data_IF_445624021915
#
_entry.id   IF_445624021915
#
_cell.length_a   1.000
_cell.length_b   1.000
_cell.length_c   1.000
_cell.angle_alpha   90.00
_cell.angle_beta   90.00
_cell.angle_gamma   90.00
#
_symmetry.space_group_name_H-M   'P 1'
#
loop_
_entity.id
_entity.type
_entity.pdbx_description
1 polymer ?
#
# COMPACT_ATOMS: atom_id res chain seq x y z
N UNK A 1 11.04 -18.16 11.17
CA UNK A 1 10.42 -17.77 9.87
C UNK A 1 10.83 -16.45 9.51
N UNK A 2 11.25 -16.53 8.15
CA UNK A 2 11.82 -15.26 7.72
C UNK A 2 11.14 -13.97 7.29
N UNK A 3 12.13 -13.13 7.66
CA UNK A 3 11.52 -11.46 7.03
C UNK A 3 10.39 -11.16 5.93
N UNK A 4 10.66 -12.36 4.71
CA UNK A 4 10.10 -12.33 3.75
C UNK A 4 8.58 -12.74 3.96
N UNK A 5 8.60 -14.00 4.48
CA UNK A 5 7.20 -14.71 4.85
C UNK A 5 6.39 -13.49 5.65
N UNK A 6 7.19 -13.18 6.70
CA UNK A 6 6.20 -12.17 7.46
C UNK A 6 5.77 -11.09 6.76
N UNK A 7 6.34 -10.81 5.76
CA UNK A 7 6.33 -9.85 4.84
C UNK A 7 4.84 -9.66 4.17
N UNK A 8 5.01 -11.20 3.66
CA UNK A 8 3.88 -11.71 2.65
C UNK A 8 2.91 -12.17 3.38
N UNK A 9 2.69 -12.63 4.82
CA UNK A 9 1.18 -12.88 5.65
C UNK A 9 1.05 -11.81 5.98
N UNK A 10 1.70 -10.91 6.44
CA UNK A 10 1.10 -9.63 6.62
C UNK A 10 0.37 -8.92 6.12
N UNK A 11 0.59 -8.50 4.22
CA UNK A 11 -0.26 -8.35 3.38
C UNK A 11 -1.13 -8.71 3.08
N UNK A 12 -1.49 -10.30 2.57
CA UNK A 12 -2.15 -11.37 2.73
C UNK A 12 -3.45 -11.04 3.60
N UNK A 13 -2.96 -10.82 5.05
CA UNK A 13 -3.85 -11.01 6.21
C UNK A 13 -4.78 -9.60 6.18
N UNK A 14 -3.43 -8.40 5.42
CA UNK A 14 -4.49 -6.64 5.08
C UNK A 14 -5.12 -7.22 4.48
N UNK A 15 -5.13 -7.57 3.07
CA UNK A 15 -5.36 -7.48 1.92
C UNK A 15 -6.93 -8.54 2.52
N UNK A 16 -7.29 -9.81 2.86
CA UNK A 16 -8.84 -10.57 3.35
C UNK A 16 -9.13 -9.37 4.28
N UNK A 17 -8.72 -8.63 5.12
CA UNK A 17 -9.17 -7.56 6.40
C UNK A 17 -10.19 -6.78 5.30
N UNK A 18 -9.22 -5.64 3.63
CA UNK A 18 -9.92 -4.70 3.35
C UNK A 18 -10.92 -5.54 2.22
N UNK A 19 -10.65 -6.55 1.46
CA UNK A 19 -11.94 -7.20 0.65
C UNK A 19 -12.74 -8.09 1.36
N UNK A 20 -12.64 -8.28 2.20
CA UNK A 20 -13.88 -8.26 3.40
C UNK A 20 -14.77 -7.62 3.91
N UNK A 21 -13.88 -6.88 4.62
CA UNK A 21 -15.01 -5.55 5.26
C UNK A 21 -15.72 -4.72 3.55
N UNK A 22 -14.89 -4.95 2.77
CA UNK A 22 -15.46 -3.76 1.89
C UNK A 22 -16.34 -4.72 0.43
N UNK A 23 -16.33 -5.67 0.52
CA UNK A 23 -16.77 -5.95 -0.71
C UNK A 23 -17.57 -7.18 -0.20
N UNK A 24 -17.03 -8.40 0.23
CA UNK A 24 -17.40 -10.05 1.08
C UNK A 24 -18.85 -9.41 1.81
N UNK A 25 -18.47 -8.55 2.92
CA UNK A 25 -18.93 -8.39 4.15
C UNK A 25 -20.95 -7.76 3.63
N UNK A 26 -20.42 -6.88 2.25
CA UNK A 26 -22.10 -6.09 1.87
C UNK A 26 -22.65 -7.19 0.65
N UNK A 27 -21.79 -8.14 0.21
CA UNK A 27 -22.24 -9.23 -0.98
C UNK A 27 -22.98 -10.19 0.49
N UNK A 28 -22.35 -10.36 1.55
CA UNK A 28 -23.02 -11.26 2.51
C UNK A 28 -24.26 -10.99 3.06
N UNK A 29 -24.80 -9.70 3.34
CA UNK A 29 -25.71 -8.83 3.87
C UNK A 29 -26.17 -8.94 2.92
N UNK A 30 -26.14 -8.94 1.68
CA UNK A 30 -27.35 -8.98 0.48
C UNK A 30 -28.04 -10.02 0.00
N UNK A 31 -26.92 -10.90 -0.39
CA UNK A 31 -27.17 -12.43 -0.87
C UNK A 31 -27.00 -13.85 -0.55
N UNK A 32 -26.03 -13.65 1.30
CA UNK A 32 -25.29 -14.54 1.41
C UNK A 32 -24.68 -15.33 1.09
N UNK A 33 -23.92 -14.94 0.52
CA UNK A 33 -23.11 -15.43 -0.51
C UNK A 33 -21.20 -15.13 0.14
N UNK A 34 -21.23 -14.96 2.21
CA UNK A 34 -20.20 -14.71 2.44
C UNK A 34 -18.87 -15.85 2.52
N UNK A 35 -19.56 -16.90 2.61
CA UNK A 35 -18.33 -18.17 3.05
C UNK A 35 -17.53 -18.39 1.77
N UNK A 36 -18.00 -19.05 0.79
CA UNK A 36 -17.70 -19.55 -0.71
C UNK A 36 -16.40 -18.13 -1.29
N UNK A 37 -17.21 -17.51 -1.17
CA UNK A 37 -16.31 -15.96 -1.24
C UNK A 37 -14.91 -15.85 -0.02
N UNK A 38 -14.93 -16.15 0.70
CA UNK A 38 -14.24 -16.59 1.90
C UNK A 38 -12.70 -17.36 1.74
N UNK A 39 -13.65 -18.01 1.55
CA UNK A 39 -12.46 -19.26 1.04
C UNK A 39 -11.60 -19.08 0.18
N UNK A 40 -12.17 -18.78 -1.25
CA UNK A 40 -11.52 -18.09 -2.20
C UNK A 40 -11.03 -16.87 -2.34
N UNK A 41 -10.92 -16.02 -1.31
CA UNK A 41 -10.31 -14.97 -1.30
C UNK A 41 -9.18 -15.33 -0.08
N UNK A 42 -8.92 -16.12 0.86
CA UNK A 42 -8.00 -16.81 0.92
C UNK A 42 -6.96 -17.10 0.42
N UNK A 43 -7.05 -17.63 -0.41
CA UNK A 43 -6.23 -18.49 -1.49
C UNK A 43 -5.22 -17.25 -2.71
N UNK A 44 -6.34 -16.48 -3.22
CA UNK A 44 -6.58 -14.98 -3.72
C UNK A 44 -5.60 -13.60 -3.03
N UNK A 45 -5.60 -13.57 -1.88
CA UNK A 45 -5.12 -12.73 -1.07
C UNK A 45 -3.69 -13.15 -0.97
N UNK A 46 -3.08 -14.58 -0.60
CA UNK A 46 -1.94 -15.25 -0.84
C UNK A 46 -0.90 -14.63 -2.51
N UNK A 47 -2.02 -14.91 -3.11
CA UNK A 47 -1.46 -14.90 -4.93
C UNK A 47 -1.35 -13.14 -4.72
N UNK A 48 -1.82 -12.38 -4.99
CA UNK A 48 -1.65 -10.94 -4.46
C UNK A 48 -0.48 -10.49 -3.80
N UNK A 49 -0.66 -11.06 -2.65
CA UNK A 49 0.41 -10.54 -2.15
C UNK A 49 1.69 -10.74 -2.39
N UNK A 50 1.98 -12.59 -3.44
CA UNK A 50 3.07 -12.58 -3.99
C UNK A 50 3.35 -11.70 -5.36
N UNK A 51 2.87 -11.24 -6.12
CA UNK A 51 2.61 -10.51 -7.06
C UNK A 51 2.76 -9.07 -6.81
N UNK A 52 2.30 -8.75 -5.71
CA UNK A 52 2.55 -6.79 -5.31
C UNK A 52 4.51 -7.46 -4.61
N UNK A 53 4.60 -8.17 -4.06
CA UNK A 53 5.90 -7.92 -3.35
C UNK A 53 7.27 -8.73 -4.45
N UNK A 54 6.61 -9.22 -5.55
CA UNK A 54 7.23 -10.18 -6.57
C UNK A 54 8.31 -9.10 -7.28
N UNK A 55 8.92 -9.32 -8.24
CA UNK A 55 10.21 -8.81 -9.05
C UNK A 55 9.86 -7.76 -10.47
N UNK A 56 8.40 -8.27 -10.81
CA UNK A 56 7.76 -7.77 -11.73
C UNK A 56 7.10 -6.61 -11.65
N UNK A 57 7.50 -5.65 -11.86
CA UNK A 57 6.83 -3.85 -11.43
C UNK A 57 5.18 -3.75 -12.20
N UNK A 58 5.58 -4.29 -13.55
CA UNK A 58 4.43 -4.07 -14.04
C UNK A 58 3.16 -4.81 -13.62
N UNK A 59 3.49 -5.76 -13.52
CA UNK A 59 2.15 -6.86 -13.09
C UNK A 59 1.71 -6.48 -11.58
N UNK A 60 3.02 -6.24 -10.70
CA UNK A 60 2.76 -5.56 -8.99
C UNK A 60 1.62 -3.79 -9.23
N UNK A 61 2.17 -3.11 -9.72
CA UNK A 61 1.73 -1.74 -10.45
C UNK A 61 0.04 -2.10 -10.63
N UNK A 62 0.05 -2.71 -11.95
CA UNK A 62 -1.69 -3.54 -12.35
C UNK A 62 -2.29 -4.06 -11.19
N UNK A 63 -1.89 -4.78 -10.48
CA UNK A 63 -2.46 -5.93 -9.47
C UNK A 63 -3.00 -4.61 -8.30
N UNK A 64 -1.77 -3.46 -7.69
CA UNK A 64 -2.53 -2.70 -7.05
C UNK A 64 -3.18 -1.75 -7.33
N UNK A 65 -3.63 -1.01 -8.95
CA UNK A 65 -4.20 -0.17 -9.13
C UNK A 65 -5.56 -1.08 -8.96
N UNK A 66 -5.66 -2.17 -10.02
CA UNK A 66 -6.88 -2.84 -10.13
C UNK A 66 -7.58 -3.03 -8.76
N UNK A 67 -6.78 -3.54 -7.50
CA UNK A 67 -7.45 -3.24 -6.33
C UNK A 67 -7.95 -2.13 -5.75
N UNK A 68 -7.36 -1.49 -5.67
CA UNK A 68 -7.75 0.10 -5.00
C UNK A 68 -9.14 0.54 -6.16
N UNK A 69 -9.18 0.16 -7.68
CA UNK A 69 -10.52 0.60 -8.10
C UNK A 69 -11.01 -0.20 -7.96
N UNK A 70 -11.43 -1.44 -8.00
CA UNK A 70 -12.14 -2.56 -7.26
C UNK A 70 -12.82 -2.27 -5.38
N UNK A 71 -12.32 -1.49 -4.66
CA UNK A 71 -12.16 -1.48 -3.08
C UNK A 71 -12.90 -0.14 -2.48
N UNK A 72 -12.21 0.93 -3.97
CA UNK A 72 -12.78 1.77 -3.44
C UNK A 72 -13.20 2.84 -5.02
N UNK A 73 -14.98 2.08 -5.20
CA UNK A 73 -15.24 2.82 -6.40
C UNK A 73 -15.37 4.56 -6.04
N UNK A 74 -16.04 5.44 -6.72
CA UNK A 74 -16.36 6.63 -6.82
C UNK A 74 -15.48 7.44 -7.82
N UNK A 75 -17.00 8.57 -8.14
CA UNK A 75 -16.00 9.62 -9.39
C UNK A 75 -15.39 10.72 -8.74
N UNK A 76 -14.22 10.65 -7.21
CA UNK A 76 -13.71 11.26 -6.96
C UNK A 76 -12.03 10.43 -7.10
N UNK A 77 -11.01 11.67 -6.67
CA UNK A 77 -9.94 11.52 -6.26
C UNK A 77 -9.57 10.38 -5.49
N UNK A 78 -8.62 9.40 -5.83
CA UNK A 78 -8.80 8.61 -4.11
C UNK A 78 -7.50 9.26 -3.66
N UNK A 79 -8.43 9.35 -1.93
CA UNK A 79 -7.69 10.02 -1.30
C UNK A 79 -7.96 9.80 0.19
N UNK A 80 -7.51 8.43 0.75
CA UNK A 80 -7.19 7.38 1.74
C UNK A 80 -6.67 8.36 3.03
N UNK A 81 -7.33 8.27 4.23
CA UNK A 81 -6.50 8.90 5.21
C UNK A 81 -5.14 8.17 5.93
N UNK A 82 -4.23 9.51 5.87
CA UNK A 82 -2.73 9.29 6.42
C UNK A 82 -2.60 7.50 6.68
N UNK A 83 -3.64 7.01 8.02
CA UNK A 83 -3.30 6.01 8.11
C UNK A 83 -3.51 4.47 7.41
N UNK A 84 -4.47 4.35 6.75
CA UNK A 84 -4.37 4.13 5.38
C UNK A 84 -3.00 3.17 4.52
N UNK A 85 -1.98 4.47 4.36
CA UNK A 85 -1.05 4.30 3.46
C UNK A 85 -0.10 3.56 5.11
N UNK A 86 -0.40 3.56 6.50
CA UNK A 86 0.46 2.55 6.58
C UNK A 86 0.36 1.23 6.80
N UNK A 87 -0.48 0.65 6.29
CA UNK A 87 -0.67 -0.52 6.17
C UNK A 87 -0.03 -1.21 5.10
N UNK A 88 0.10 -2.72 5.59
CA UNK A 88 0.85 -3.27 4.87
C UNK A 88 0.47 -3.29 2.60
N UNK A 89 -0.66 -2.98 2.99
CA UNK A 89 -1.22 -2.77 1.67
C UNK A 89 -1.31 -1.52 1.24
N UNK A 90 -1.29 -0.26 2.03
CA UNK A 90 -1.37 0.57 1.34
C UNK A 90 0.11 1.02 1.15
N UNK A 91 1.17 0.73 1.64
CA UNK A 91 2.30 0.50 1.14
C UNK A 91 3.19 -0.21 -0.04
N UNK A 92 1.93 -1.43 0.04
CA UNK A 92 2.24 -1.78 -0.98
C UNK A 92 1.82 -1.34 -2.69
N UNK A 93 0.92 -0.50 -2.20
CA UNK A 93 0.23 0.63 -3.61
C UNK A 93 1.43 1.45 -3.23
N UNK A 94 1.57 2.38 -2.22
CA UNK A 94 2.65 3.40 -2.62
C UNK A 94 3.84 2.61 -3.25
N UNK A 95 4.26 1.64 -3.33
CA UNK A 95 6.13 1.61 -3.84
C UNK A 95 5.42 1.12 -5.05
N UNK A 96 4.87 0.66 -5.61
CA UNK A 96 4.53 0.04 -6.88
C UNK A 96 3.71 0.92 -7.90
N UNK A 97 2.84 1.59 -7.52
CA UNK A 97 1.74 2.60 -8.38
C UNK A 97 1.99 3.85 -7.86
N UNK A 98 2.77 4.56 -6.85
CA UNK A 98 2.49 5.85 -5.84
C UNK A 98 1.46 6.48 -5.31
N UNK A 99 0.93 7.54 -5.31
CA UNK A 99 -0.28 7.88 -5.01
C UNK A 99 -0.58 8.46 -6.61
N UNK A 100 -1.80 7.52 -6.75
CA UNK A 100 -2.74 7.17 -7.92
C UNK A 100 -2.88 9.14 -8.64
N UNK A 101 -3.22 9.38 -6.81
CA UNK A 101 -4.20 11.43 -7.74
C UNK A 101 -3.24 12.41 -7.43
N UNK A 102 -1.72 11.94 -6.79
CA UNK A 102 -1.04 13.03 -6.82
C UNK A 102 0.45 12.85 -7.02
N UNK A 103 1.45 14.00 -7.48
CA UNK A 103 2.55 13.76 -7.38
C UNK A 103 3.29 14.34 -6.19
N UNK A 104 2.81 14.80 -5.23
CA UNK A 104 3.84 14.95 -4.21
C UNK A 104 2.37 14.92 -3.09
N UNK A 105 2.63 14.18 -1.98
CA UNK A 105 2.34 14.08 -0.56
C UNK A 105 2.49 14.74 0.56
N UNK A 106 1.27 15.01 1.40
CA UNK A 106 1.64 15.42 3.00
C UNK A 106 2.62 14.94 3.81
N UNK A 107 3.26 15.42 4.66
CA UNK A 107 4.56 14.79 5.24
C UNK A 107 3.80 13.76 6.74
N UNK A 108 2.55 13.85 7.03
CA UNK A 108 1.78 12.87 7.80
C UNK A 108 1.56 11.77 6.48
N UNK A 109 1.11 11.37 5.31
CA UNK A 109 1.28 10.39 4.36
C UNK A 109 2.69 9.68 4.17
N UNK A 110 3.70 10.62 4.02
CA UNK A 110 4.89 10.16 4.10
C UNK A 110 5.59 9.39 5.06
N UNK A 111 4.69 10.54 6.32
CA UNK A 111 5.53 9.76 7.43
C UNK A 111 4.58 8.07 7.36
N UNK A 112 3.51 7.85 7.25
CA UNK A 112 2.94 6.72 7.43
C UNK A 112 3.50 5.59 6.47
N UNK A 113 3.79 5.72 5.14
CA UNK A 113 4.22 5.38 4.38
C UNK A 113 5.56 4.56 4.38
N UNK A 114 6.93 5.59 5.08
CA UNK A 114 7.73 5.35 5.12
C UNK A 114 7.92 4.84 6.73
N UNK A 115 6.62 4.41 8.13
CA UNK A 115 6.99 3.84 9.01
C UNK A 115 7.40 4.61 10.20
N UNK A 116 7.81 5.91 9.79
CA UNK A 116 8.53 6.98 10.83
C UNK A 116 7.41 7.94 11.36
N UNK A 117 7.91 8.96 12.19
CA UNK A 117 7.37 10.33 12.43
C UNK A 117 7.32 11.21 11.70
N UNK A 118 6.27 12.19 11.59
CA UNK A 118 6.71 13.38 10.66
C UNK A 118 7.98 14.28 10.67
N UNK A 119 8.29 14.71 12.04
CA UNK A 119 9.78 15.21 12.70
C UNK A 119 10.78 14.06 11.70
N UNK A 120 10.78 13.10 11.77
CA UNK A 120 11.48 12.28 11.06
C UNK A 120 11.36 12.43 9.50
N UNK A 121 10.33 12.33 9.08
CA UNK A 121 10.26 12.77 7.68
C UNK A 121 10.76 14.57 7.03
N UNK A 122 10.66 15.28 7.96
CA UNK A 122 11.16 16.77 7.86
C UNK A 122 12.52 16.06 8.44
N UNK A 123 13.06 15.59 8.64
CA UNK A 123 14.86 15.66 9.13
C UNK A 123 15.27 15.29 7.74
N UNK A 124 14.74 13.98 7.51
CA UNK A 124 14.74 13.68 5.89
C UNK A 124 15.15 14.56 4.36
N UNK A 125 13.67 15.63 4.34
CA UNK A 125 13.95 16.72 3.61
C UNK A 125 15.14 17.44 3.71
N UNK A 126 15.52 17.84 5.03
CA UNK A 126 16.23 18.90 5.22
C UNK A 126 17.86 18.29 5.00
N UNK A 127 17.81 16.57 5.29
CA UNK A 127 18.94 15.92 4.85
C UNK A 127 19.07 16.19 3.39
N UNK A 128 18.16 16.57 2.19
CA UNK A 128 17.94 16.06 1.19
C UNK A 128 18.22 14.96 0.31
N UNK A 129 17.04 13.69 1.59
CA UNK A 129 16.90 12.18 1.56
C UNK A 129 15.89 12.45 0.72
N UNK A 130 14.86 13.30 1.03
CA UNK A 130 13.00 13.26 0.31
C UNK A 130 13.41 14.96 0.00
N UNK A 131 12.87 15.12 -1.65
CA UNK A 131 12.36 15.87 -2.15
C UNK A 131 10.85 17.34 -1.72
N UNK A 132 11.29 17.89 -1.53
CA UNK A 132 10.26 19.14 -1.42
C UNK A 132 9.72 19.20 -2.61
N UNK A 133 8.20 19.44 -2.83
CA UNK A 133 7.31 19.97 -3.64
C UNK A 133 7.60 21.43 -3.55
N UNK A 134 7.27 22.04 -4.45
CA UNK A 134 6.66 23.75 -4.68
C UNK A 134 5.76 23.85 -3.54
N UNK A 135 4.92 23.40 -3.82
CA UNK A 135 3.26 22.84 -3.42
C UNK A 135 3.14 22.57 -1.93
N UNK A 136 4.34 22.12 -1.40
CA UNK A 136 4.25 21.63 0.10
C UNK A 136 4.06 19.95 0.07
N UNK A 137 5.26 19.29 0.98
CA UNK A 137 4.86 18.45 1.22
C UNK A 137 5.94 17.49 0.70
N UNK A 138 6.00 16.63 0.24
CA UNK A 138 7.46 15.59 -0.20
C UNK A 138 6.59 14.88 -1.43
N UNK A 139 7.51 14.76 -2.94
CA UNK A 139 7.29 14.35 -3.88
C UNK A 139 7.30 12.71 -4.07
N UNK A 140 5.86 12.28 -4.36
CA UNK A 140 5.89 10.56 -4.50
C UNK A 140 7.01 10.04 -4.72
N UNK A 141 7.61 10.24 -5.55
CA UNK A 141 8.97 9.80 -6.69
C UNK A 141 10.42 9.60 -5.06
N UNK A 142 10.38 10.40 -4.48
CA UNK A 142 11.60 10.43 -3.31
C UNK A 142 10.89 9.30 -2.19
N UNK A 143 10.02 9.54 -2.25
CA UNK A 143 8.97 8.52 -0.88
C UNK A 143 9.13 7.03 -1.32
N UNK A 144 8.86 6.69 -2.50
CA UNK A 144 9.20 5.37 -3.50
C UNK A 144 10.36 5.26 -3.63
N UNK A 145 11.62 6.12 -3.71
CA UNK A 145 12.57 5.44 -3.82
C UNK A 145 13.44 5.31 -2.83
N UNK A 146 12.77 6.17 -1.76
CA UNK A 146 13.44 5.59 -0.33
C UNK A 146 12.65 4.25 0.30
N UNK A 147 11.02 4.08 -0.10
CA UNK A 147 11.11 2.73 0.30
C UNK A 147 11.30 1.25 -0.19
N UNK A 148 12.42 1.71 -1.53
CA UNK A 148 12.64 0.81 -2.09
C UNK A 148 14.12 0.54 -1.59
N UNK A 149 14.88 1.20 -0.99
CA UNK A 149 16.29 1.47 -0.09
C UNK A 149 16.26 0.73 1.01
N UNK A 150 15.13 0.58 1.84
CA UNK A 150 14.96 0.10 3.01
C UNK A 150 14.65 -1.18 2.83
N UNK A 151 13.76 -1.66 1.82
CA UNK A 151 13.57 -3.16 2.00
C UNK A 151 14.67 -3.65 1.73
N UNK A 152 15.64 -3.48 0.61
CA UNK A 152 17.05 -3.64 0.06
C UNK A 152 17.92 -4.52 1.36
N UNK A 153 17.76 -3.32 2.25
CA UNK A 153 18.93 -3.24 3.48
C UNK A 153 18.24 -4.22 4.30
N UNK A 154 16.63 -4.57 4.36
CA UNK A 154 16.21 -5.30 5.17
C UNK A 154 16.23 -6.67 4.76
N UNK A 155 16.56 -7.11 3.75
CA UNK A 155 16.89 -8.21 2.90
C UNK A 155 17.90 -9.13 2.88
N UNK A 156 19.17 -7.83 3.16
CA UNK A 156 20.20 -8.37 3.01
C UNK A 156 21.34 -8.60 4.64
N UNK A 157 19.65 -8.98 5.45
CA UNK A 157 20.73 -8.97 6.74
C UNK A 157 20.30 -10.32 7.20
#
# INVERSE_FOLDING_TARGET
MDARTHTHTALAEDLKRIVGSRLIDPLDILFGAGEELRERLDRQAAEWAGTLLGEDDQAAAYTAIRLVSALYPGDGPFDPPPAWWGTPFGRAVFRRAGHPAASAVPFSVAAAVLGITRQGVHDLTVRGKLQRDPGGGVTVESVRARLGTRTQREESR
#
